data_IF_854221126252
#
_entry.id   IF_854221126252
#
_cell.length_a   1.000
_cell.length_b   1.000
_cell.length_c   1.000
_cell.angle_alpha   90.00
_cell.angle_beta   90.00
_cell.angle_gamma   90.00
#
_symmetry.space_group_name_H-M   'P 1'
#
loop_
_entity.id
_entity.type
_entity.pdbx_description
1 polymer ?
#
# COMPACT_ATOMS: atom_id res chain seq x y z
N UNK A 1 -41.03 -1.08 -19.61
CA UNK A 1 -40.49 -0.85 -18.11
C UNK A 1 -39.53 -2.05 -19.14
N UNK A 2 -38.30 -0.95 -19.03
CA UNK A 2 -37.11 -1.81 -19.75
C UNK A 2 -35.74 -1.48 -18.72
N UNK A 3 -35.66 -2.78 -18.63
CA UNK A 3 -34.28 -2.58 -17.82
C UNK A 3 -33.06 -2.12 -18.36
N UNK A 4 -33.09 -1.28 -18.24
CA UNK A 4 -31.13 -0.89 -18.69
C UNK A 4 -30.42 -1.59 -17.78
N UNK A 5 -29.97 -2.93 -18.71
CA UNK A 5 -28.97 -3.46 -18.13
C UNK A 5 -27.89 -3.40 -18.29
N UNK A 6 -26.74 -2.45 -17.20
CA UNK A 6 -25.86 -1.72 -17.36
C UNK A 6 -24.45 -3.18 -17.70
N UNK A 7 -24.22 -2.30 -19.08
CA UNK A 7 -23.25 -3.30 -20.08
C UNK A 7 -21.96 -3.44 -19.15
N UNK A 8 -21.62 -4.26 -18.06
CA UNK A 8 -20.48 -4.18 -17.33
C UNK A 8 -18.94 -4.84 -18.00
N UNK A 9 -18.62 -3.43 -19.10
CA UNK A 9 -17.86 -3.72 -19.63
C UNK A 9 -16.55 -4.31 -19.72
N UNK A 10 -16.57 -5.78 -19.99
CA UNK A 10 -15.50 -6.72 -20.07
C UNK A 10 -13.91 -6.03 -20.31
N UNK A 11 -13.75 -4.95 -20.44
CA UNK A 11 -12.71 -4.68 -20.62
C UNK A 11 -11.86 -3.36 -19.12
N UNK A 12 -12.75 -4.18 -18.71
CA UNK A 12 -12.40 -3.38 -16.90
C UNK A 12 -11.77 -4.52 -16.41
N UNK A 13 -12.04 -5.67 -16.50
CA UNK A 13 -11.36 -6.95 -16.00
C UNK A 13 -9.62 -7.04 -16.67
N UNK A 14 -8.79 -7.30 -15.70
CA UNK A 14 -6.94 -7.77 -16.16
C UNK A 14 -7.37 -9.25 -17.53
N UNK A 15 -6.61 -9.14 -18.31
CA UNK A 15 -6.81 -9.84 -19.39
C UNK A 15 -6.52 -10.77 -18.60
N UNK A 16 -7.70 -11.80 -19.28
CA UNK A 16 -7.51 -13.57 -18.29
C UNK A 16 -6.51 -14.28 -19.04
N UNK A 17 -5.27 -14.58 -18.25
CA UNK A 17 -4.15 -15.65 -18.89
C UNK A 17 -4.48 -16.44 -20.12
N UNK A 18 -4.02 -15.80 -21.39
CA UNK A 18 -4.44 -16.75 -22.22
C UNK A 18 -3.97 -18.41 -22.25
N UNK A 19 -2.26 -18.23 -21.89
CA UNK A 19 -2.05 -19.63 -21.57
C UNK A 19 -2.51 -20.44 -20.13
N UNK A 20 -2.83 -21.39 -19.71
CA UNK A 20 -3.33 -22.10 -18.65
C UNK A 20 -1.30 -22.25 -18.30
N UNK A 21 -1.24 -21.46 -17.35
CA UNK A 21 -0.01 -21.94 -16.59
C UNK A 21 0.29 -23.05 -16.68
N UNK A 22 1.72 -23.81 -16.90
CA UNK A 22 1.92 -25.50 -17.65
C UNK A 22 1.65 -25.92 -15.65
N UNK A 23 1.22 -27.06 -15.49
CA UNK A 23 1.00 -27.68 -14.51
C UNK A 23 1.90 -27.62 -13.86
N UNK A 24 2.48 -26.80 -12.29
CA UNK A 24 4.07 -27.17 -12.05
C UNK A 24 4.49 -28.47 -11.49
N UNK A 25 5.33 -28.50 -12.18
CA UNK A 25 6.58 -29.80 -12.70
C UNK A 25 6.46 -30.51 -11.74
N UNK A 26 5.31 -32.04 -12.18
CA UNK A 26 5.24 -32.80 -10.97
C UNK A 26 6.62 -33.77 -11.19
N UNK A 27 7.61 -33.63 -10.77
CA UNK A 27 8.73 -34.78 -10.63
C UNK A 27 8.27 -36.02 -10.71
N UNK A 28 7.17 -36.43 -10.46
CA UNK A 28 6.48 -37.94 -10.84
C UNK A 28 6.46 -37.86 -12.36
N UNK A 29 5.08 -37.23 -12.79
CA UNK A 29 4.34 -37.14 -14.28
C UNK A 29 5.96 -36.64 -15.09
N UNK A 30 7.06 -36.15 -14.72
CA UNK A 30 7.75 -35.88 -15.58
C UNK A 30 8.70 -37.28 -15.56
N UNK A 31 9.06 -37.93 -14.59
CA UNK A 31 9.85 -39.45 -14.48
C UNK A 31 9.34 -40.07 -15.19
N UNK A 32 7.63 -40.26 -15.07
CA UNK A 32 6.88 -41.28 -16.41
C UNK A 32 7.15 -40.77 -17.67
N UNK A 33 6.91 -39.64 -18.22
CA UNK A 33 7.66 -39.57 -19.57
C UNK A 33 8.71 -39.56 -20.03
N UNK A 34 9.66 -39.65 -18.58
CA UNK A 34 11.32 -39.67 -18.90
C UNK A 34 11.46 -41.28 -19.68
N UNK A 35 10.80 -42.24 -18.76
CA UNK A 35 10.59 -43.98 -18.77
C UNK A 35 9.83 -44.25 -19.88
N UNK A 36 8.71 -43.09 -20.38
CA UNK A 36 7.87 -43.83 -21.67
C UNK A 36 8.96 -43.19 -22.73
N UNK A 37 9.30 -42.74 -22.89
CA UNK A 37 10.24 -42.11 -23.82
C UNK A 37 11.67 -42.24 -24.03
N UNK A 38 12.12 -43.39 -23.13
CA UNK A 38 13.01 -43.99 -22.96
C UNK A 38 13.20 -45.68 -24.25
N UNK A 39 13.85 -45.51 -25.04
CA UNK A 39 14.02 -46.59 -26.46
C UNK A 39 14.52 -47.86 -25.78
N UNK A 40 15.39 -47.63 -24.55
CA UNK A 40 15.86 -48.88 -23.95
C UNK A 40 15.14 -49.73 -22.98
N UNK A 41 14.03 -49.33 -22.86
CA UNK A 41 13.21 -49.49 -21.92
C UNK A 41 11.58 -49.97 -22.55
N UNK A 42 11.88 -49.88 -23.50
CA UNK A 42 10.76 -50.35 -24.41
C UNK A 42 11.61 -52.06 -25.08
N UNK A 43 10.39 -52.81 -24.27
CA UNK A 43 10.33 -54.56 -24.82
C UNK A 43 9.42 -54.60 -26.01
N UNK A 44 9.04 -55.88 -26.04
CA UNK A 44 8.32 -56.40 -27.03
C UNK A 44 6.71 -55.15 -27.07
N UNK A 45 6.21 -55.09 -28.54
CA UNK A 45 5.52 -53.73 -28.17
C UNK A 45 4.14 -54.07 -27.33
N UNK A 46 4.25 -52.76 -26.26
CA UNK A 46 3.05 -52.44 -25.22
C UNK A 46 4.06 -53.20 -24.30
N UNK A 47 5.07 -53.48 -23.91
CA UNK A 47 5.58 -54.21 -22.76
C UNK A 47 6.84 -53.24 -22.37
N UNK A 48 7.32 -52.81 -20.88
CA UNK A 48 8.00 -51.32 -20.48
C UNK A 48 8.58 -52.46 -19.61
N UNK A 49 10.40 -52.02 -19.29
CA UNK A 49 11.17 -53.12 -18.46
C UNK A 49 11.58 -51.74 -17.54
N UNK A 50 11.19 -52.41 -16.25
CA UNK A 50 10.97 -51.44 -15.22
C UNK A 50 11.77 -52.50 -13.94
N UNK A 51 12.78 -51.71 -13.87
CA UNK A 51 13.72 -52.46 -12.62
C UNK A 51 13.29 -51.89 -11.13
N UNK A 52 13.84 -52.74 -10.35
CA UNK A 52 13.21 -52.65 -8.89
C UNK A 52 13.62 -51.30 -8.23
N UNK A 53 14.55 -50.87 -8.74
CA UNK A 53 15.22 -49.42 -7.88
C UNK A 53 14.08 -48.41 -8.69
N UNK A 54 13.76 -48.46 -9.79
CA UNK A 54 12.69 -47.55 -10.89
C UNK A 54 11.56 -47.68 -9.76
N UNK A 55 11.26 -49.11 -9.73
CA UNK A 55 9.87 -48.93 -9.43
C UNK A 55 9.81 -48.66 -7.70
N UNK A 56 10.94 -48.95 -7.35
CA UNK A 56 10.79 -48.19 -5.73
C UNK A 56 10.91 -46.61 -6.15
N UNK A 57 11.68 -45.98 -6.99
CA UNK A 57 11.28 -44.71 -7.18
C UNK A 57 10.53 -44.10 -7.76
N UNK A 58 9.24 -44.96 -8.24
CA UNK A 58 7.86 -44.30 -8.60
C UNK A 58 6.97 -44.33 -7.51
N UNK A 59 6.70 -45.63 -6.47
CA UNK A 59 6.60 -45.79 -5.29
C UNK A 59 7.16 -44.46 -4.44
N UNK A 60 7.95 -44.26 -4.48
CA UNK A 60 8.62 -43.05 -3.47
C UNK A 60 7.83 -41.33 -4.42
N UNK A 61 7.66 -41.38 -5.52
CA UNK A 61 7.04 -40.19 -6.40
C UNK A 61 5.77 -39.86 -5.72
N UNK A 62 5.13 -41.50 -6.17
CA UNK A 62 3.73 -41.48 -6.09
C UNK A 62 2.95 -40.78 -4.58
N UNK A 63 4.29 -41.30 -3.43
CA UNK A 63 3.70 -40.70 -2.21
C UNK A 63 4.21 -39.77 -1.79
N UNK A 64 4.82 -39.07 -2.41
CA UNK A 64 4.91 -37.23 -2.41
C UNK A 64 4.28 -36.56 -2.76
N UNK A 65 3.78 -37.32 -4.08
CA UNK A 65 2.46 -36.85 -5.45
C UNK A 65 1.39 -36.28 -4.73
N UNK A 66 1.04 -37.34 -3.50
CA UNK A 66 0.36 -37.75 -2.91
C UNK A 66 -0.17 -36.75 -1.56
N UNK A 67 1.10 -36.27 -1.61
CA UNK A 67 0.97 -35.41 0.36
C UNK A 67 1.21 -34.16 -0.75
N UNK A 68 1.69 -33.91 -1.45
CA UNK A 68 1.37 -32.64 -2.05
C UNK A 68 0.09 -31.91 -2.33
N UNK A 69 -0.86 -33.12 -3.39
CA UNK A 69 -2.62 -33.11 -3.60
C UNK A 69 -3.60 -32.72 -2.19
N UNK A 70 -2.52 -33.40 -1.06
CA UNK A 70 -3.45 -33.68 0.16
C UNK A 70 -2.95 -31.75 0.64
N UNK A 71 -1.83 -31.68 0.53
CA UNK A 71 -1.89 -30.17 1.76
C UNK A 71 -2.01 -29.31 0.44
N UNK A 72 -2.35 -28.92 -0.97
CA UNK A 72 -3.30 -28.23 -2.05
C UNK A 72 -4.52 -28.28 -1.15
N UNK A 73 -5.23 -29.02 -1.04
CA UNK A 73 -6.12 -29.47 -0.51
C UNK A 73 -6.73 -28.84 0.91
N UNK A 74 -5.49 -28.68 1.66
CA UNK A 74 -5.42 -28.09 2.79
C UNK A 74 -5.51 -26.73 2.96
N UNK A 75 -4.78 -26.19 1.93
CA UNK A 75 -4.87 -24.81 1.46
C UNK A 75 -6.14 -24.45 1.00
N UNK A 76 -6.72 -24.91 0.17
CA UNK A 76 -7.96 -24.41 -0.12
C UNK A 76 -9.01 -24.84 0.99
N UNK A 77 -9.08 -25.37 1.85
CA UNK A 77 -10.00 -25.44 3.07
C UNK A 77 -9.85 -24.31 4.03
N UNK A 78 -8.42 -23.83 4.03
CA UNK A 78 -7.97 -22.59 4.84
C UNK A 78 -8.74 -21.29 4.06
N UNK A 79 -8.31 -21.58 2.95
CA UNK A 79 -9.06 -20.06 2.41
C UNK A 79 -10.45 -20.02 1.96
N UNK A 80 -11.35 -21.55 1.41
CA UNK A 80 -12.57 -21.51 2.22
C UNK A 80 -12.98 -20.99 3.31
N UNK A 81 -12.33 -21.74 4.38
CA UNK A 81 -13.06 -21.13 5.86
C UNK A 81 -12.53 -19.23 6.33
N UNK A 82 -11.36 -18.86 6.05
CA UNK A 82 -11.41 -17.45 5.74
C UNK A 82 -12.27 -16.15 4.99
N UNK A 83 -12.63 -17.14 3.80
CA UNK A 83 -13.80 -16.33 3.06
C UNK A 83 -14.86 -16.41 4.12
N UNK A 84 -15.39 -17.64 4.21
CA UNK A 84 -16.44 -17.95 5.46
C UNK A 84 -16.23 -16.76 6.60
N UNK A 85 -15.44 -16.84 7.12
CA UNK A 85 -15.00 -16.01 8.06
C UNK A 85 -15.38 -14.22 7.78
N UNK A 86 -14.79 -13.98 7.02
CA UNK A 86 -14.50 -12.56 5.95
C UNK A 86 -16.01 -12.11 5.88
N UNK A 87 -17.03 -12.99 5.37
CA UNK A 87 -18.25 -12.83 4.94
C UNK A 87 -19.47 -13.01 6.14
N UNK A 88 -18.75 -13.38 7.36
CA UNK A 88 -19.80 -13.34 8.59
C UNK A 88 -19.26 -12.28 9.28
N UNK A 89 -18.29 -11.54 9.29
CA UNK A 89 -17.63 -10.15 10.05
C UNK A 89 -18.30 -9.21 9.05
N UNK A 90 -18.53 -9.02 7.67
CA UNK A 90 -19.27 -8.54 7.09
C UNK A 90 -20.85 -8.12 7.21
N UNK A 91 -21.19 -9.35 7.49
CA UNK A 91 -22.73 -9.21 7.80
C UNK A 91 -22.67 -8.98 9.05
N UNK A 92 -22.09 -8.90 10.23
CA UNK A 92 -22.29 -8.38 11.26
C UNK A 92 -22.17 -6.88 11.48
N UNK A 93 -21.40 -6.61 10.50
CA UNK A 93 -21.29 -4.41 10.51
C UNK A 93 -21.92 -4.33 9.63
N UNK A 94 -22.88 -5.19 8.83
CA UNK A 94 -24.16 -4.70 7.98
C UNK A 94 -25.44 -4.56 9.29
N UNK A 95 -25.59 -5.62 9.50
CA UNK A 95 -26.49 -5.69 11.17
C UNK A 95 -26.66 -4.41 11.98
N UNK A 96 -25.24 -4.36 12.18
CA UNK A 96 -24.91 -2.76 13.22
C UNK A 96 -25.47 -1.51 12.82
N UNK A 97 -24.42 -1.81 11.63
CA UNK A 97 -24.75 -0.38 10.60
C UNK A 97 -26.50 0.12 10.74
N UNK A 98 -27.59 -1.37 10.11
CA UNK A 98 -28.83 -0.97 10.02
C UNK A 98 -29.25 -1.09 11.52
N UNK A 99 -28.78 -1.58 12.23
CA UNK A 99 -29.14 -1.22 14.07
C UNK A 99 -29.08 0.08 14.48
N UNK A 100 -27.66 0.78 14.18
CA UNK A 100 -27.82 2.38 14.24
C UNK A 100 -28.53 3.06 13.03
N UNK A 101 -28.88 3.19 12.04
CA UNK A 101 -30.04 3.40 11.19
C UNK A 101 -30.90 3.58 11.79
N UNK A 102 -31.79 2.52 12.58
CA UNK A 102 -32.66 2.38 13.17
C UNK A 102 -32.91 2.77 14.36
N UNK A 103 -31.82 3.37 14.71
CA UNK A 103 -32.02 3.95 16.10
C UNK A 103 -31.81 5.51 16.06
N UNK A 104 -31.97 6.05 15.12
CA UNK A 104 -32.56 7.60 14.78
C UNK A 104 -34.00 7.93 15.04
N UNK A 105 -34.23 7.66 16.19
CA UNK A 105 -35.65 8.70 16.84
C UNK A 105 -34.98 10.21 16.27
N UNK A 106 -36.47 11.16 16.45
CA UNK A 106 -36.18 12.64 16.18
C UNK A 106 -34.75 12.94 15.21
N UNK A 107 -35.64 13.12 13.71
CA UNK A 107 -35.26 14.29 13.05
C UNK A 107 -36.98 15.39 13.33
N UNK A 108 -36.41 16.68 14.68
CA UNK A 108 -37.61 17.36 14.26
C UNK A 108 -37.79 18.20 12.91
N UNK A 109 -38.71 17.83 12.23
CA UNK A 109 -39.52 18.55 11.05
C UNK A 109 -39.69 20.73 11.43
N UNK A 110 -38.96 20.67 10.92
CA UNK A 110 -38.56 22.51 11.22
C UNK A 110 -39.36 23.09 10.25
N UNK A 111 -40.65 23.08 10.22
CA UNK A 111 -41.68 24.02 9.73
C UNK A 111 -41.53 25.21 10.91
N UNK A 112 -41.13 26.26 10.33
CA UNK A 112 -41.07 27.17 11.62
C UNK A 112 -41.64 28.54 10.32
N UNK A 113 -42.71 29.05 10.04
CA UNK A 113 -43.02 30.12 9.94
C UNK A 113 -42.39 31.20 10.73
N UNK A 114 -42.19 32.45 10.38
CA UNK A 114 -42.17 33.81 10.75
C UNK A 114 -42.45 34.80 9.68
N UNK A 115 -44.07 35.28 10.25
CA UNK A 115 -44.38 36.43 9.91
C UNK A 115 -44.00 37.70 10.29
N UNK A 116 -43.49 38.50 9.45
CA UNK A 116 -44.02 40.49 10.01
C UNK A 116 -42.30 40.77 9.54
N UNK A 117 -42.56 42.64 9.40
CA UNK A 117 -43.15 42.95 9.00
C UNK A 117 -42.77 43.68 7.58
N UNK A 118 -43.69 44.56 6.61
CA UNK A 118 -43.49 45.56 6.09
C UNK A 118 -42.57 46.65 6.48
N UNK A 119 -41.94 47.30 5.51
CA UNK A 119 -41.03 48.42 4.96
C UNK A 119 -40.36 49.03 3.45
N UNK A 120 -40.66 50.04 3.06
CA UNK A 120 -39.98 49.94 1.74
C UNK A 120 -38.99 50.10 1.49
N UNK A 121 -38.28 50.05 0.20
CA UNK A 121 -37.11 50.25 -0.82
C UNK A 121 -37.13 49.74 -2.04
N UNK A 122 -37.89 50.85 -3.05
CA UNK A 122 -37.09 51.00 -4.27
C UNK A 122 -35.79 50.85 -4.73
N UNK A 123 -35.21 50.36 -5.77
CA UNK A 123 -36.24 49.49 -7.29
C UNK A 123 -36.03 48.03 -7.57
N UNK A 124 -35.59 47.74 -8.60
CA UNK A 124 -36.31 48.03 -10.08
C UNK A 124 -37.40 47.02 -11.26
N UNK A 125 -37.58 47.34 -11.93
CA UNK A 125 -38.01 46.32 -13.22
C UNK A 125 -39.04 45.08 -13.19
N UNK A 126 -40.00 45.49 -14.14
CA UNK A 126 -40.91 43.80 -14.24
C UNK A 126 -40.07 43.29 -15.61
N UNK A 127 -40.20 42.18 -15.59
CA UNK A 127 -40.66 41.26 -16.76
C UNK A 127 -41.59 40.08 -16.43
N UNK A 128 -42.49 40.11 -17.50
CA UNK A 128 -43.99 38.85 -17.15
C UNK A 128 -43.39 37.79 -16.78
N UNK A 129 -44.15 36.89 -15.95
CA UNK A 129 -44.64 35.42 -15.56
C UNK A 129 -45.08 35.26 -16.92
N UNK A 130 -43.90 33.96 -18.09
CA UNK A 130 -44.89 33.35 -18.72
C UNK A 130 -45.76 32.21 -17.58
N UNK A 131 -47.04 31.69 -18.01
CA UNK A 131 -47.66 30.34 -17.85
C UNK A 131 -47.19 29.75 -18.25
N UNK A 132 -46.14 29.09 -18.94
CA UNK A 132 -45.91 27.75 -19.50
C UNK A 132 -44.35 27.19 -19.53
N UNK A 133 -44.57 27.26 -17.99
CA UNK A 133 -43.33 25.79 -17.61
C UNK A 133 -43.22 25.13 -16.23
N UNK A 134 -44.55 24.85 -15.77
CA UNK A 134 -45.60 24.28 -14.60
C UNK A 134 -45.31 22.67 -15.46
N UNK A 135 -44.73 21.95 -16.26
CA UNK A 135 -45.33 21.20 -16.50
C UNK A 135 -43.97 20.00 -17.22
N UNK A 136 -42.31 20.21 -16.42
CA UNK A 136 -41.03 19.94 -16.56
C UNK A 136 -40.20 19.93 -15.24
N UNK A 137 -41.13 19.27 -14.11
CA UNK A 137 -40.32 19.32 -13.12
C UNK A 137 -40.88 18.10 -12.11
N UNK A 138 -40.76 16.81 -12.65
CA UNK A 138 -40.97 15.47 -12.29
C UNK A 138 -39.80 14.84 -13.01
N UNK A 139 -38.52 14.92 -12.47
CA UNK A 139 -37.29 14.45 -12.50
C UNK A 139 -36.41 13.85 -11.13
N UNK A 140 -36.76 12.39 -10.27
CA UNK A 140 -35.32 12.44 -9.43
C UNK A 140 -33.93 13.16 -9.57
N UNK A 141 -33.89 14.24 -8.82
CA UNK A 141 -33.24 14.80 -8.82
C UNK A 141 -31.90 13.82 -7.59
N UNK A 142 -31.06 12.89 -8.80
CA UNK A 142 -29.88 12.38 -7.92
C UNK A 142 -29.40 12.80 -7.85
N UNK A 143 -29.30 12.60 -5.68
CA UNK A 143 -27.84 13.16 -4.96
C UNK A 143 -26.73 13.03 -5.68
N UNK A 144 -26.25 13.94 -5.98
CA UNK A 144 -25.02 14.18 -5.89
C UNK A 144 -23.99 14.32 -5.05
N UNK A 145 -23.68 13.12 -4.51
CA UNK A 145 -22.92 12.21 -3.72
C UNK A 145 -21.31 13.03 -4.07
N UNK A 146 -20.97 14.35 -3.12
CA UNK A 146 -19.47 14.83 -3.37
C UNK A 146 -18.83 14.07 -2.72
N UNK A 147 -17.77 13.92 -3.62
CA UNK A 147 -16.53 12.64 -2.93
C UNK A 147 -16.34 13.35 -1.54
N UNK A 148 -15.83 12.22 -0.68
CA UNK A 148 -15.31 12.79 0.66
C UNK A 148 -14.72 13.78 0.52
N UNK A 149 -14.81 14.53 1.72
CA UNK A 149 -13.75 15.83 1.88
C UNK A 149 -12.29 15.44 2.10
N UNK A 150 -11.43 15.71 1.00
CA UNK A 150 -10.35 15.63 0.93
C UNK A 150 -9.53 15.12 2.45
N UNK A 151 -9.24 15.62 3.01
CA UNK A 151 -9.09 15.72 4.64
C UNK A 151 -9.14 14.27 5.23
N UNK A 152 -10.61 13.85 5.19
CA UNK A 152 -10.89 12.05 5.68
C UNK A 152 -10.14 11.54 4.71
N UNK A 153 -9.52 11.68 3.12
CA UNK A 153 -9.08 10.88 2.03
C UNK A 153 -7.77 11.06 2.59
N UNK A 154 -7.15 11.66 2.94
CA UNK A 154 -5.79 12.24 3.23
C UNK A 154 -5.33 11.31 4.60
N UNK A 155 -5.93 11.06 5.73
CA UNK A 155 -6.01 9.95 6.68
C UNK A 155 -5.39 8.72 6.26
N UNK A 156 -5.91 8.19 5.36
CA UNK A 156 -5.86 6.52 4.51
C UNK A 156 -5.01 6.53 4.04
N UNK A 157 -3.51 7.92 3.45
CA UNK A 157 -2.81 7.39 2.27
C UNK A 157 -1.91 7.11 3.14
N UNK A 158 -1.07 6.01 2.98
CA UNK A 158 -0.33 5.34 3.82
C UNK A 158 1.07 6.70 3.60
N UNK A 159 1.78 6.40 5.54
CA UNK A 159 2.85 7.65 5.11
C UNK A 159 4.39 7.10 4.07
N UNK A 160 5.14 7.82 4.07
CA UNK A 160 6.31 7.30 2.95
C UNK A 160 7.66 7.92 3.82
N UNK A 161 8.21 7.30 3.97
CA UNK A 161 9.68 7.75 4.60
C UNK A 161 11.08 7.17 3.56
N UNK A 162 11.42 8.60 2.97
CA UNK A 162 12.36 8.64 2.11
C UNK A 162 14.11 8.52 2.62
N UNK A 163 14.53 7.74 2.42
CA UNK A 163 15.80 7.63 2.66
C UNK A 163 16.57 7.68 1.47
N UNK A 164 17.88 8.26 1.60
CA UNK A 164 18.94 8.30 0.68
C UNK A 164 19.73 7.16 0.17
N UNK A 165 19.99 7.23 -0.77
CA UNK A 165 21.33 5.75 -1.20
C UNK A 165 23.03 6.80 -1.43
N UNK A 166 23.55 6.17 -0.90
CA UNK A 166 24.89 6.88 -1.51
C UNK A 166 25.13 6.63 -2.60
N UNK A 167 25.60 7.45 -3.32
CA UNK A 167 25.76 7.99 -4.66
C UNK A 167 26.51 6.70 -5.29
N UNK A 168 27.36 6.16 -5.10
CA UNK A 168 28.54 5.27 -5.22
C UNK A 168 27.85 3.72 -5.55
N UNK A 169 27.08 3.69 -4.33
CA UNK A 169 26.02 2.67 -4.06
C UNK A 169 25.32 1.85 -5.43
N UNK A 170 25.90 1.18 -6.81
CA UNK A 170 24.99 0.58 -7.71
C UNK A 170 24.63 -0.21 -7.64
N UNK A 171 23.38 -0.61 -7.00
CA UNK A 171 22.63 -1.95 -6.60
C UNK A 171 21.41 -1.64 -5.96
N UNK A 172 20.75 -0.88 -5.10
CA UNK A 172 19.95 -1.05 -4.21
C UNK A 172 18.24 -1.69 -5.20
N UNK A 173 18.36 -1.88 -5.92
CA UNK A 173 17.32 -2.17 -7.14
C UNK A 173 17.72 -4.15 -6.98
N UNK A 174 18.78 -4.37 -7.17
CA UNK A 174 18.98 -5.85 -7.18
C UNK A 174 18.40 -6.89 -5.93
N UNK A 175 18.82 -5.98 -4.85
CA UNK A 175 18.32 -6.47 -3.76
C UNK A 175 16.90 -6.80 -3.30
N UNK A 176 16.91 -8.37 -2.82
CA UNK A 176 15.19 -8.59 -3.09
C UNK A 176 14.74 -7.83 -2.05
N UNK A 177 13.52 -6.96 -1.99
CA UNK A 177 12.91 -5.78 -0.96
C UNK A 177 12.10 -6.41 -0.44
N UNK A 178 11.72 -7.68 0.11
CA UNK A 178 11.05 -8.36 1.19
C UNK A 178 12.69 -8.44 2.10
N UNK A 179 14.02 -8.99 1.44
CA UNK A 179 14.59 -8.79 2.55
C UNK A 179 15.24 -7.80 3.02
N UNK A 180 15.05 -6.87 2.92
CA UNK A 180 14.92 -5.20 3.06
C UNK A 180 13.90 -5.25 3.91
N UNK A 181 12.75 -5.28 4.17
CA UNK A 181 11.64 -5.13 4.35
C UNK A 181 11.90 -6.03 6.02
N UNK A 182 12.31 -7.14 6.08
CA UNK A 182 12.43 -7.76 7.00
C UNK A 182 13.98 -6.83 7.66
N UNK A 183 14.76 -6.77 7.20
CA UNK A 183 15.68 -6.06 7.95
C UNK A 183 15.12 -4.47 8.73
N UNK A 184 14.22 -3.63 8.28
CA UNK A 184 13.87 -3.11 8.33
C UNK A 184 12.71 -3.06 9.53
N UNK A 185 12.22 -4.30 9.36
CA UNK A 185 10.92 -4.31 10.64
C UNK A 185 12.21 -5.17 11.91
N UNK A 186 13.61 -6.34 11.67
CA UNK A 186 13.80 -5.83 12.72
C UNK A 186 14.55 -4.88 12.95
N UNK A 187 14.80 -4.08 12.66
CA UNK A 187 15.66 -2.71 13.01
C UNK A 187 14.97 -1.92 13.56
N UNK A 188 13.59 -1.62 13.25
CA UNK A 188 12.82 -1.07 14.11
C UNK A 188 12.15 -1.39 15.23
N UNK A 189 12.36 -3.13 15.27
CA UNK A 189 12.05 -3.89 16.60
C UNK A 189 12.95 -3.46 17.68
N UNK A 190 14.33 -3.90 17.28
CA UNK A 190 15.22 -3.61 18.00
C UNK A 190 15.19 -2.24 18.68
N UNK A 191 14.80 -0.44 18.22
CA UNK A 191 15.01 0.34 18.67
C UNK A 191 12.88 0.38 19.56
N UNK A 192 12.91 -0.39 20.20
CA UNK A 192 11.18 -0.39 20.34
C UNK A 192 10.53 0.67 19.77
N UNK A 193 10.17 1.26 18.55
CA UNK A 193 9.25 2.14 17.95
C UNK A 193 7.75 1.73 17.94
N UNK A 194 7.35 2.45 19.06
CA UNK A 194 5.82 2.75 19.08
C UNK A 194 5.26 3.33 18.69
N UNK A 195 4.55 3.83 18.37
CA UNK A 195 3.12 5.09 18.00
C UNK A 195 1.72 4.80 18.49
N UNK A 196 1.15 5.33 19.56
CA UNK A 196 -0.24 5.17 19.75
C UNK A 196 0.08 3.57 20.17
N UNK A 197 0.98 2.76 20.94
CA UNK A 197 1.19 1.58 21.23
C UNK A 197 0.88 0.81 20.48
N UNK A 198 0.94 1.17 18.99
CA UNK A 198 1.39 0.09 17.85
C UNK A 198 2.64 0.15 18.04
N UNK A 199 3.27 -1.01 17.45
CA UNK A 199 4.52 -1.38 16.76
C UNK A 199 4.78 -0.62 15.35
N UNK A 200 5.73 0.09 15.05
CA UNK A 200 5.80 0.81 13.08
C UNK A 200 6.53 -0.45 12.91
N UNK A 201 6.17 -0.62 12.13
CA UNK A 201 6.14 -2.05 10.45
C UNK A 201 6.41 -1.32 9.15
N UNK A 202 7.33 -1.90 8.40
CA UNK A 202 7.07 -1.61 6.83
C UNK A 202 6.64 -2.65 6.18
N UNK A 203 5.44 -2.22 5.60
CA UNK A 203 5.00 -3.71 4.62
C UNK A 203 5.44 -3.57 3.14
N UNK A 204 5.73 -2.65 2.82
CA UNK A 204 6.68 -2.21 1.73
C UNK A 204 7.61 -1.50 1.17
N UNK A 205 8.30 -1.73 0.10
CA UNK A 205 9.66 -0.77 0.07
C UNK A 205 9.38 -0.95 -1.57
N UNK A 206 10.13 0.36 -1.69
CA UNK A 206 9.75 0.89 -3.33
C UNK A 206 11.46 1.96 -3.23
N UNK A 207 12.10 1.64 -4.95
CA UNK A 207 13.59 1.92 -4.83
C UNK A 207 12.80 2.73 -5.83
N UNK A 208 13.10 4.00 -5.27
CA UNK A 208 12.82 5.09 -6.85
C UNK A 208 13.52 5.24 -7.82
N UNK A 209 13.19 6.20 -8.49
CA UNK A 209 14.01 6.70 -10.09
C UNK A 209 15.40 7.04 -9.86
N UNK A 210 15.36 7.96 -8.70
CA UNK A 210 16.45 8.95 -7.72
C UNK A 210 17.70 7.49 -7.46
N UNK A 211 17.40 6.50 -6.84
CA UNK A 211 17.99 5.48 -6.58
C UNK A 211 17.93 5.25 -4.85
N UNK A 212 17.03 6.60 -4.66
CA UNK A 212 16.23 6.63 -3.07
C UNK A 212 15.73 5.33 -2.78
N UNK A 213 15.64 5.00 -1.29
CA UNK A 213 14.91 4.10 -0.65
C UNK A 213 13.42 4.68 -0.38
N UNK A 214 12.24 4.36 -0.52
CA UNK A 214 11.09 4.72 -0.09
C UNK A 214 10.43 3.46 0.81
N UNK A 215 10.35 3.76 2.22
CA UNK A 215 9.78 3.09 2.95
C UNK A 215 7.95 3.19 3.02
N UNK A 216 6.99 2.47 3.27
CA UNK A 216 5.69 2.59 3.52
C UNK A 216 5.36 2.49 4.69
N UNK A 217 5.07 3.75 5.43
CA UNK A 217 4.24 3.61 7.19
C UNK A 217 2.92 3.85 6.90
N UNK A 218 2.54 2.83 7.55
CA UNK A 218 1.21 2.59 7.93
C UNK A 218 0.43 4.02 8.03
N UNK A 219 0.38 4.80 8.76
CA UNK A 219 0.18 6.17 8.65
C UNK A 219 1.15 7.23 8.74
N UNK A 220 0.31 8.76 9.02
CA UNK A 220 1.55 10.05 9.05
C UNK A 220 2.49 9.79 10.24
N UNK A 221 1.62 9.39 11.73
CA UNK A 221 2.50 9.47 12.64
C UNK A 221 3.50 8.23 13.03
N UNK A 222 3.41 7.08 12.01
CA UNK A 222 4.36 6.24 12.18
C UNK A 222 5.86 6.96 11.30
N UNK A 223 5.25 7.62 9.82
CA UNK A 223 6.11 8.19 8.75
C UNK A 223 6.82 9.21 9.88
N UNK A 224 6.24 10.20 10.86
CA UNK A 224 7.13 11.21 11.25
C UNK A 224 8.00 10.76 11.97
N UNK A 225 7.75 9.47 12.86
CA UNK A 225 8.60 8.66 13.87
C UNK A 225 9.89 7.82 13.02
N UNK A 226 9.55 7.59 12.30
CA UNK A 226 10.64 7.18 11.08
C UNK A 226 11.48 7.80 10.74
N UNK A 227 11.10 8.98 10.37
CA UNK A 227 11.32 10.15 9.33
C UNK A 227 12.41 10.64 10.47
N UNK A 228 12.26 11.13 11.66
CA UNK A 228 12.94 11.30 13.21
C UNK A 228 14.18 10.42 13.76
N UNK A 229 13.96 8.92 13.57
CA UNK A 229 14.52 8.02 13.91
C UNK A 229 15.73 7.46 13.12
N UNK A 230 15.53 7.89 11.76
CA UNK A 230 16.05 7.46 10.20
C UNK A 230 17.96 6.80 10.54
N UNK A 231 18.28 8.11 11.04
CA UNK A 231 19.59 8.06 11.63
C UNK A 231 19.98 6.68 12.17
N UNK A 232 19.09 6.57 13.20
CA UNK A 232 19.01 5.15 13.93
C UNK A 232 19.32 4.10 13.27
N UNK A 233 18.07 3.95 12.63
CA UNK A 233 17.44 2.44 11.89
C UNK A 233 17.75 2.06 10.60
N UNK A 234 18.17 3.08 9.50
CA UNK A 234 18.26 2.89 8.11
C UNK A 234 19.92 2.19 8.08
N UNK A 235 20.62 2.46 8.76
CA UNK A 235 22.27 1.58 8.68
C UNK A 235 22.55 0.38 9.21
N UNK A 236 21.04 -0.10 9.36
CA UNK A 236 21.01 -1.78 10.05
C UNK A 236 20.51 -2.00 9.14
N UNK A 237 19.71 -1.75 8.08
CA UNK A 237 19.07 -1.79 7.33
C UNK A 237 19.71 -2.14 5.62
N UNK A 238 20.51 -1.36 5.74
CA UNK A 238 21.93 -1.00 4.82
C UNK A 238 22.57 -0.50 4.92
N UNK A 239 24.43 -0.73 5.21
CA UNK A 239 25.39 0.27 4.86
C UNK A 239 25.11 1.78 4.10
N UNK A 240 24.79 1.23 2.78
CA UNK A 240 24.83 2.19 1.80
C UNK A 240 22.90 3.44 2.14
N UNK A 241 22.48 3.24 2.74
CA UNK A 241 21.40 4.40 3.30
C UNK A 241 21.69 4.92 4.04
N UNK A 242 22.16 6.27 3.59
CA UNK A 242 22.45 7.74 4.16
C UNK A 242 21.60 8.21 5.09
N UNK A 243 21.06 7.89 6.05
CA UNK A 243 20.60 8.64 6.72
C UNK A 243 21.37 9.99 7.31
N UNK A 244 21.82 11.36 7.19
CA UNK A 244 22.21 11.98 7.96
C UNK A 244 20.91 12.14 8.89
N UNK A 245 21.58 12.44 10.21
CA UNK A 245 20.85 12.92 11.11
C UNK A 245 19.82 13.98 10.72
N UNK A 246 18.35 14.15 11.57
CA UNK A 246 17.66 14.67 10.86
C UNK A 246 17.99 16.23 11.78
N UNK A 247 18.78 16.90 11.06
CA UNK A 247 19.00 18.15 11.85
C UNK A 247 17.46 19.01 11.19
N UNK A 248 16.54 18.48 11.85
CA UNK A 248 15.85 19.46 12.13
C UNK A 248 16.99 20.77 12.70
N UNK A 249 16.88 21.59 12.45
CA UNK A 249 17.51 22.91 13.19
C UNK A 249 16.14 23.07 14.55
N UNK A 250 16.40 22.51 15.46
CA UNK A 250 16.02 23.45 16.42
C UNK A 250 16.57 24.97 16.06
N UNK A 251 15.36 25.92 15.57
CA UNK A 251 15.78 27.01 15.71
C UNK A 251 15.74 27.83 16.61
N UNK A 252 16.61 27.68 17.18
CA UNK A 252 16.76 27.80 18.74
C UNK A 252 16.83 29.30 18.79
N UNK A 253 15.71 29.72 18.96
CA UNK A 253 15.72 31.64 18.35
C UNK A 253 16.21 32.35 19.17
N UNK A 254 17.13 32.00 20.36
CA UNK A 254 17.49 32.62 21.30
C UNK A 254 19.30 31.81 22.02
N UNK A 255 19.64 31.52 20.91
CA UNK A 255 20.93 31.44 20.79
C UNK A 255 21.44 32.74 19.73
N UNK A 256 21.74 33.84 20.92
CA UNK A 256 22.71 35.18 21.07
C UNK A 256 24.21 34.70 21.27
N UNK A 257 24.59 33.79 20.07
CA UNK A 257 26.10 33.53 20.30
C UNK A 257 26.37 34.74 19.46
N UNK A 258 27.13 35.74 20.38
CA UNK A 258 28.10 36.92 19.66
C UNK A 258 28.89 36.25 19.16
N UNK A 259 28.92 36.33 17.65
CA UNK A 259 29.69 36.20 16.25
C UNK A 259 30.27 37.05 16.05
N UNK A 260 31.50 37.62 16.80
CA UNK A 260 32.86 38.24 16.14
C UNK A 260 32.97 38.23 14.91
N UNK A 261 32.40 38.76 13.78
CA UNK A 261 32.63 38.61 12.27
C UNK A 261 34.52 39.37 12.02
N UNK A 262 34.76 40.42 12.84
CA UNK A 262 36.10 40.67 12.84
C UNK A 262 37.18 39.74 12.93
N UNK A 263 36.69 38.83 14.32
CA UNK A 263 37.90 37.55 14.40
C UNK A 263 38.45 37.24 12.77
N UNK A 264 39.44 37.02 12.78
CA UNK A 264 39.72 36.23 11.39
C UNK A 264 39.87 34.99 12.13
N UNK A 265 40.40 34.44 12.78
CA UNK A 265 40.21 33.10 13.29
C UNK A 265 38.80 32.40 12.89
N UNK A 266 37.89 33.41 13.65
CA UNK A 266 36.71 32.91 12.95
C UNK A 266 36.27 32.87 11.20
N UNK A 267 36.62 33.85 10.74
CA UNK A 267 36.72 33.91 9.22
C UNK A 267 37.57 32.50 8.53
N UNK A 268 38.42 32.38 8.70
CA UNK A 268 39.22 31.21 8.25
C UNK A 268 38.52 29.86 8.55
N UNK A 269 37.78 29.49 9.81
CA UNK A 269 37.03 28.09 10.27
C UNK A 269 35.84 28.44 9.47
N UNK A 270 35.10 29.44 8.86
CA UNK A 270 34.13 28.81 8.06
C UNK A 270 34.17 29.15 6.76
N UNK A 271 35.37 29.86 6.24
CA UNK A 271 35.92 29.32 4.91
C UNK A 271 36.09 28.29 4.62
N UNK A 272 37.14 27.90 5.62
CA UNK A 272 37.48 26.23 5.39
C UNK A 272 36.19 25.22 5.24
N UNK A 273 35.16 25.04 6.29
CA UNK A 273 34.07 24.36 6.65
C UNK A 273 33.46 24.89 5.35
N UNK A 274 33.20 25.62 4.63
CA UNK A 274 32.59 25.96 3.08
C UNK A 274 33.47 25.48 2.01
N UNK A 275 34.75 24.92 1.74
CA UNK A 275 35.07 25.07 1.13
C UNK A 275 36.55 25.89 0.08
N UNK A 276 36.23 27.06 1.07
CA UNK A 276 37.67 28.29 0.57
C UNK A 276 38.73 28.13 1.11
N UNK A 277 39.77 28.07 0.23
CA UNK A 277 41.03 27.98 0.61
C UNK A 277 41.46 29.63 1.35
N UNK A 278 42.56 29.95 2.28
CA UNK A 278 42.81 30.57 3.03
C UNK A 278 42.89 31.90 2.08
N UNK A 279 43.60 32.16 0.93
CA UNK A 279 44.09 33.14 -0.15
C UNK A 279 42.61 33.65 -0.17
N UNK A 280 41.44 33.13 -0.35
CA UNK A 280 40.22 33.92 -1.04
C UNK A 280 39.48 34.87 0.35
N UNK A 281 39.66 35.06 1.50
CA UNK A 281 39.30 35.56 2.63
C UNK A 281 39.68 37.13 3.57
N UNK A 282 40.59 37.77 2.64
CA UNK A 282 41.77 38.79 3.23
C UNK A 282 40.54 40.23 2.48
#
# INVERSE_FOLDING_TARGET
MDVESENVNASDLPPRPKTRPPPPPSVFFSYMEQILTDPSRQGQPGYLTIDDTSLQLIITLMAKEVARAQQLQEMFTSLRSDLTTTRSELTSMSTRLAALENTSPDRPTLQQSIHAPDNQGRTTQKHTASYESKVAANTPNTPKKTPPPQHLINVFKPGRAIIHVAPESLGMEKINKEILIDKANDALKELDGTVDDEHITTKALEVLKSGDVCFFAKNRAHQKWLMEHKHRWSKKVHPDLTSTPSTTAETVYNMHTFLDVTNALVRSRIGIANGFVDADVL
#
